data_IF_681322543012
#
_entry.id   IF_681322543012
#
_cell.length_a   1.000
_cell.length_b   1.000
_cell.length_c   1.000
_cell.angle_alpha   90.00
_cell.angle_beta   90.00
_cell.angle_gamma   90.00
#
_symmetry.space_group_name_H-M   'P 1'
#
loop_
_entity.id
_entity.type
_entity.pdbx_description
1 polymer ?
#
# COMPACT_ATOMS: atom_id res chain seq x y z
N UNK A 1 3.04 -26.78 -2.56
CA UNK A 1 1.80 -26.48 -2.59
C UNK A 1 1.04 -24.87 -2.41
N UNK A 2 1.10 -24.26 -2.04
CA UNK A 2 0.66 -22.57 -2.04
C UNK A 2 0.41 -21.74 -3.26
N UNK A 3 1.18 -22.04 -4.17
CA UNK A 3 1.40 -20.72 -5.19
C UNK A 3 0.87 -21.30 -6.66
N UNK A 4 0.34 -22.97 -6.38
CA UNK A 4 0.22 -23.48 -8.15
C UNK A 4 -1.47 -22.90 -8.39
N UNK A 5 -1.96 -22.47 -7.50
CA UNK A 5 -3.63 -21.73 -8.22
C UNK A 5 -2.85 -19.97 -9.02
N UNK A 6 -2.44 -19.73 -9.11
CA UNK A 6 -1.76 -18.45 -9.46
C UNK A 6 -1.13 -19.14 -10.90
N UNK A 7 -0.16 -20.01 -11.02
CA UNK A 7 -0.02 -20.62 -12.33
C UNK A 7 -0.81 -21.28 -12.77
N UNK A 8 -1.94 -21.85 -12.46
CA UNK A 8 -3.22 -22.81 -13.41
C UNK A 8 -3.76 -21.67 -13.58
N UNK A 9 -4.39 -20.54 -12.68
CA UNK A 9 -5.35 -19.37 -13.22
C UNK A 9 -4.50 -18.30 -14.16
N UNK A 10 -3.31 -18.49 -14.10
CA UNK A 10 -2.60 -17.74 -15.65
C UNK A 10 -2.46 -18.75 -16.71
N UNK A 11 -2.46 -20.17 -16.73
CA UNK A 11 -2.70 -20.83 -17.86
C UNK A 11 -4.68 -20.58 -18.22
N UNK A 12 -5.19 -21.19 -16.90
CA UNK A 12 -6.58 -20.67 -17.70
C UNK A 12 -6.82 -19.38 -18.89
N UNK A 13 -6.36 -18.17 -18.06
CA UNK A 13 -6.16 -16.82 -18.85
C UNK A 13 -5.10 -16.81 -19.92
N UNK A 14 -4.19 -17.68 -20.57
CA UNK A 14 -3.40 -17.37 -21.56
C UNK A 14 -4.11 -18.82 -22.38
N UNK A 15 -4.93 -19.67 -22.05
CA UNK A 15 -5.42 -20.41 -23.39
C UNK A 15 -6.98 -20.23 -23.26
N UNK A 16 -7.46 -19.55 -22.72
CA UNK A 16 -9.18 -18.83 -22.90
C UNK A 16 -8.82 -16.96 -23.36
N UNK A 17 -8.19 -16.64 -23.74
CA UNK A 17 -8.07 -15.53 -23.78
C UNK A 17 -8.90 -14.48 -24.38
N UNK A 18 -10.01 -15.04 -25.53
CA UNK A 18 -10.98 -14.82 -26.18
C UNK A 18 -12.43 -14.62 -25.07
N UNK A 19 -12.90 -15.82 -24.71
CA UNK A 19 -14.19 -16.35 -24.03
C UNK A 19 -13.49 -15.02 -22.52
N UNK A 20 -12.46 -15.00 -21.80
CA UNK A 20 -11.94 -14.19 -21.11
C UNK A 20 -12.21 -12.78 -21.16
N UNK A 21 -11.71 -12.10 -22.38
CA UNK A 21 -11.85 -10.70 -22.75
C UNK A 21 -13.21 -10.67 -23.04
N UNK A 22 -14.11 -11.45 -23.35
CA UNK A 22 -15.77 -11.64 -23.63
C UNK A 22 -16.40 -11.30 -22.01
N UNK A 23 -16.08 -12.11 -21.73
CA UNK A 23 -16.70 -11.86 -20.32
C UNK A 23 -16.16 -10.54 -19.31
N UNK A 24 -15.28 -10.36 -19.07
CA UNK A 24 -14.56 -9.35 -18.55
C UNK A 24 -15.45 -8.23 -18.92
N UNK A 25 -14.70 -8.52 -19.92
CA UNK A 25 -16.30 -6.71 -20.93
C UNK A 25 -17.35 -7.04 -20.95
N UNK A 26 -18.10 -7.88 -20.91
CA UNK A 26 -19.42 -7.75 -20.69
C UNK A 26 -19.80 -7.39 -19.34
N UNK A 27 -19.08 -7.58 -18.20
CA UNK A 27 -19.10 -7.73 -16.66
C UNK A 27 -19.20 -6.08 -16.53
N UNK A 28 -17.49 -5.58 -17.03
CA UNK A 28 -17.50 -4.44 -17.40
C UNK A 28 -18.86 -3.45 -17.88
N UNK A 29 -19.02 -3.83 -19.07
CA UNK A 29 -20.10 -2.94 -19.54
C UNK A 29 -21.50 -2.61 -18.44
N UNK A 30 -22.10 -3.87 -18.22
CA UNK A 30 -23.41 -4.40 -17.36
C UNK A 30 -22.93 -3.13 -16.03
N UNK A 31 -21.84 -3.41 -15.55
CA UNK A 31 -21.35 -2.08 -14.19
C UNK A 31 -21.68 -1.13 -14.48
N UNK A 32 -20.92 -0.43 -15.72
CA UNK A 32 -20.78 0.87 -16.04
C UNK A 32 -22.36 1.07 -16.97
N UNK A 33 -23.65 0.51 -17.05
CA UNK A 33 -24.46 0.64 -17.39
C UNK A 33 -25.29 1.55 -15.93
N UNK A 34 -24.71 1.39 -15.08
CA UNK A 34 -24.88 2.38 -13.88
C UNK A 34 -24.63 3.71 -13.60
N UNK A 35 -23.66 4.47 -14.74
CA UNK A 35 -23.44 5.60 -15.02
C UNK A 35 -24.44 6.56 -14.96
N UNK A 36 -25.38 5.89 -15.81
CA UNK A 36 -26.71 6.58 -16.57
C UNK A 36 -27.44 7.20 -15.21
N UNK A 37 -27.11 6.49 -14.09
CA UNK A 37 -28.35 7.13 -12.30
C UNK A 37 -26.95 7.80 -11.77
N UNK A 38 -25.94 7.46 -11.67
CA UNK A 38 -25.15 8.28 -10.77
C UNK A 38 -24.69 9.67 -10.88
N UNK A 39 -24.23 10.65 -10.11
CA UNK A 39 -24.13 11.64 -11.12
C UNK A 39 -22.16 11.95 -10.66
N UNK A 40 -21.48 12.20 -11.74
CA UNK A 40 -20.02 12.30 -11.94
C UNK A 40 -19.55 13.58 -10.86
N UNK A 41 -19.06 13.14 -10.08
CA UNK A 41 -17.81 14.15 -8.79
C UNK A 41 -17.12 15.28 -9.22
N UNK A 42 -17.10 16.13 -8.74
CA UNK A 42 -16.07 17.12 -8.79
C UNK A 42 -14.80 16.53 -8.81
N UNK A 43 -13.67 16.27 -9.84
CA UNK A 43 -12.62 15.27 -9.33
C UNK A 43 -11.21 15.94 -9.95
N UNK A 44 -11.27 17.27 -9.96
CA UNK A 44 -10.00 17.54 -11.26
C UNK A 44 -9.00 17.88 -10.35
N UNK A 45 -8.48 17.88 -9.15
CA UNK A 45 -7.76 17.85 -8.17
C UNK A 45 -7.06 15.86 -8.23
N UNK A 46 -8.21 15.08 -7.97
CA UNK A 46 -7.68 14.04 -7.88
C UNK A 46 -7.48 13.37 -8.93
N UNK A 47 -8.09 13.61 -10.55
CA UNK A 47 -7.26 13.20 -12.10
C UNK A 47 -6.00 13.77 -12.17
N UNK A 48 -5.96 15.34 -11.69
CA UNK A 48 -4.57 16.06 -12.22
C UNK A 48 -3.59 15.18 -10.85
N UNK A 49 -3.85 14.45 -9.65
CA UNK A 49 -2.82 13.57 -9.12
C UNK A 49 -2.94 12.63 -9.69
N UNK A 50 -3.10 11.97 -9.94
CA UNK A 50 -3.61 10.48 -11.01
C UNK A 50 -2.50 10.49 -11.89
N UNK A 51 -2.66 11.22 -12.84
CA UNK A 51 -2.05 11.88 -14.20
C UNK A 51 -0.20 12.12 -13.56
N UNK A 52 0.16 12.61 -12.68
CA UNK A 52 1.31 13.20 -12.15
C UNK A 52 1.96 11.91 -11.81
N UNK A 53 1.60 11.25 -10.69
CA UNK A 53 1.22 10.48 -10.29
C UNK A 53 2.31 9.31 -11.44
N UNK A 54 0.98 9.43 -12.42
CA UNK A 54 1.39 7.88 -13.58
C UNK A 54 2.79 8.78 -13.65
N UNK A 55 2.70 9.85 -14.44
CA UNK A 55 4.08 10.59 -15.21
C UNK A 55 5.04 10.37 -14.56
N UNK A 56 5.06 10.43 -13.00
CA UNK A 56 6.29 10.26 -12.19
C UNK A 56 6.75 8.54 -12.16
N UNK A 57 5.83 7.91 -12.15
CA UNK A 57 5.97 6.47 -12.32
C UNK A 57 6.64 6.17 -13.59
N UNK A 58 6.43 6.33 -14.49
CA UNK A 58 7.18 5.90 -16.11
C UNK A 58 8.24 6.63 -15.65
N UNK A 59 9.09 7.58 -14.98
CA UNK A 59 10.44 7.75 -14.72
C UNK A 59 10.54 6.88 -13.70
N UNK A 60 9.83 6.56 -12.48
CA UNK A 60 11.13 6.25 -11.53
C UNK A 60 11.29 4.67 -11.81
N UNK A 61 10.39 3.85 -12.80
CA UNK A 61 10.07 2.47 -13.45
C UNK A 61 10.84 2.33 -14.60
N UNK A 62 11.58 3.27 -15.09
CA UNK A 62 11.92 3.96 -16.52
C UNK A 62 11.04 2.90 -17.62
N UNK A 63 9.31 3.19 -17.29
CA UNK A 63 8.73 2.59 -18.37
C UNK A 63 7.41 3.23 -18.34
N UNK A 64 7.56 3.25 -19.82
CA UNK A 64 6.46 4.29 -20.02
C UNK A 64 5.38 3.33 -20.54
N UNK A 65 5.34 1.93 -20.94
CA UNK A 65 3.95 0.74 -20.45
C UNK A 65 3.55 1.02 -18.81
N UNK A 66 4.58 0.97 -17.97
CA UNK A 66 4.00 0.30 -16.68
C UNK A 66 2.77 2.01 -16.28
N UNK A 67 3.84 3.07 -16.10
CA UNK A 67 3.16 4.81 -16.10
C UNK A 67 1.31 4.23 -16.87
N UNK A 68 1.43 3.56 -18.32
CA UNK A 68 -0.21 3.65 -18.76
C UNK A 68 -0.56 2.84 -18.53
N UNK A 69 -0.31 1.71 -17.47
CA UNK A 69 -0.84 0.82 -17.13
C UNK A 69 -1.55 1.21 -15.68
N UNK A 70 -0.97 1.55 -14.93
CA UNK A 70 -1.04 2.76 -13.42
C UNK A 70 -2.32 3.91 -14.01
N UNK A 71 -2.15 4.58 -14.90
CA UNK A 71 -3.12 5.15 -15.43
C UNK A 71 -4.15 4.82 -15.60
N UNK A 72 -4.37 3.81 -16.67
CA UNK A 72 -5.59 2.97 -17.29
C UNK A 72 -6.08 2.38 -16.38
N UNK A 73 -5.88 1.43 -15.65
CA UNK A 73 -6.57 0.28 -14.68
C UNK A 73 -6.81 1.29 -13.78
N UNK A 74 -6.95 2.49 -12.95
CA UNK A 74 -6.61 3.73 -12.06
C UNK A 74 -7.99 4.43 -12.45
N UNK A 75 -8.12 4.42 -13.72
CA UNK A 75 -8.78 5.27 -14.46
C UNK A 75 -10.17 4.20 -14.35
N UNK A 76 -10.17 3.24 -15.02
CA UNK A 76 -10.58 2.08 -15.31
C UNK A 76 -11.87 1.81 -13.63
N UNK A 77 -11.04 1.46 -12.67
CA UNK A 77 -11.47 1.43 -11.21
C UNK A 77 -12.13 2.53 -10.36
N UNK A 78 -11.94 3.61 -10.97
CA UNK A 78 -12.99 4.63 -10.94
C UNK A 78 -14.47 4.83 -11.93
N UNK A 79 -14.32 4.48 -12.88
CA UNK A 79 -15.28 4.55 -13.88
C UNK A 79 -16.25 3.47 -12.78
N UNK A 80 -15.52 1.84 -12.54
CA UNK A 80 -16.17 0.81 -11.82
C UNK A 80 -17.06 0.94 -10.70
N UNK A 81 -15.74 1.41 -10.21
CA UNK A 81 -16.60 1.99 -8.55
C UNK A 81 -17.92 3.07 -8.86
N UNK A 82 -18.13 3.95 -9.35
CA UNK A 82 -18.92 5.13 -10.05
C UNK A 82 -20.17 4.08 -10.68
N UNK A 83 -19.99 3.38 -11.36
CA UNK A 83 -20.70 1.75 -11.88
C UNK A 83 -21.70 1.64 -10.95
N UNK A 84 -21.15 0.72 -10.33
CA UNK A 84 -21.64 0.31 -8.97
C UNK A 84 -22.45 1.45 -8.14
N UNK A 85 -22.09 2.31 -8.04
CA UNK A 85 -22.56 3.06 -6.91
C UNK A 85 -23.85 3.84 -7.53
N UNK A 86 -24.01 3.82 -9.31
CA UNK A 86 -25.13 4.37 -9.71
C UNK A 86 -26.36 3.43 -9.86
N UNK A 87 -26.20 1.76 -9.71
CA UNK A 87 -26.80 0.79 -8.88
C UNK A 87 -27.57 0.54 -8.16
N UNK A 88 -26.36 0.95 -7.15
CA UNK A 88 -26.61 1.28 -5.58
C UNK A 88 -27.95 2.49 -5.20
N UNK A 89 -27.91 3.58 -6.18
CA UNK A 89 -28.65 4.52 -5.86
C UNK A 89 -27.70 5.59 -5.24
N UNK A 90 -26.47 5.63 -4.68
CA UNK A 90 -25.71 6.40 -3.84
C UNK A 90 -25.13 7.48 -4.19
N UNK A 91 -25.29 8.44 -4.19
CA UNK A 91 -24.67 9.82 -4.89
C UNK A 91 -23.66 10.03 -3.84
N UNK A 92 -22.27 10.19 -4.82
CA UNK A 92 -21.48 11.09 -4.44
C UNK A 92 -21.68 12.64 -3.73
N UNK A 93 -21.13 13.11 -2.23
CA UNK A 93 -21.09 14.03 -2.01
C UNK A 93 -19.76 14.71 -1.90
N UNK A 94 -19.82 15.99 -1.32
CA UNK A 94 -18.53 16.54 -1.11
C UNK A 94 -17.15 16.26 0.30
N UNK A 95 -17.80 15.79 0.62
CA UNK A 95 -17.09 14.89 1.57
C UNK A 95 -16.47 13.46 1.17
N UNK A 96 -17.38 13.26 0.20
CA UNK A 96 -16.27 11.98 -0.57
C UNK A 96 -15.32 12.28 -1.06
N UNK A 97 -15.10 13.37 -1.83
CA UNK A 97 -13.92 13.86 -2.85
C UNK A 97 -12.53 12.95 -2.30
N UNK A 98 -12.23 12.84 -1.08
CA UNK A 98 -11.14 12.39 -0.74
C UNK A 98 -11.20 10.86 -0.72
N UNK A 99 -12.44 9.90 -0.83
CA UNK A 99 -12.45 8.19 -1.03
C UNK A 99 -12.43 8.34 -2.73
N UNK A 100 -12.24 8.98 -3.52
CA UNK A 100 -11.52 9.05 -4.82
C UNK A 100 -10.21 8.90 -4.79
N UNK A 101 -9.48 10.10 -4.62
CA UNK A 101 -8.17 9.58 -4.50
C UNK A 101 -7.48 8.54 -3.38
N UNK A 102 -8.58 8.04 -2.46
CA UNK A 102 -7.76 6.91 -2.30
C UNK A 102 -8.22 5.17 -2.92
N UNK A 103 -8.99 5.43 -3.85
CA UNK A 103 -9.16 4.40 -4.38
C UNK A 103 -8.47 4.35 -5.74
N UNK A 104 -8.05 5.79 -6.17
CA UNK A 104 -6.87 6.05 -7.23
C UNK A 104 -5.37 5.30 -6.43
N UNK A 105 -5.01 5.75 -5.26
CA UNK A 105 -4.03 5.66 -4.82
C UNK A 105 -3.24 4.52 -4.57
N UNK A 106 -4.92 3.41 -3.91
CA UNK A 106 -4.78 1.75 -3.48
C UNK A 106 -4.68 1.15 -4.67
N UNK A 107 -5.23 1.43 -6.29
CA UNK A 107 -5.35 0.89 -7.34
C UNK A 107 -3.55 1.36 -7.91
N UNK A 108 -3.21 2.08 -7.66
CA UNK A 108 -1.58 2.46 -8.18
C UNK A 108 -0.49 1.87 -7.33
N UNK A 109 -1.09 1.42 -5.96
CA UNK A 109 0.02 0.97 -4.90
C UNK A 109 -0.16 -0.28 -5.26
N UNK A 110 -1.42 -1.31 -5.32
CA UNK A 110 -1.97 -2.74 -5.69
C UNK A 110 -1.11 -3.31 -7.07
N UNK A 111 -1.09 -1.99 -8.27
CA UNK A 111 -0.30 -2.45 -9.52
C UNK A 111 1.59 -2.09 -9.09
N UNK A 112 2.40 -1.10 -8.41
CA UNK A 112 3.40 -0.79 -8.36
C UNK A 112 3.57 -2.07 -7.56
N UNK A 113 2.79 -2.85 -6.45
CA UNK A 113 3.67 -3.93 -6.00
C UNK A 113 3.15 -5.15 -7.21
N UNK A 114 2.33 -5.55 -7.83
CA UNK A 114 2.39 -6.25 -8.87
C UNK A 114 3.09 -6.49 -9.95
N UNK A 115 3.86 -4.98 -10.55
CA UNK A 115 4.50 -5.24 -10.97
C UNK A 115 6.21 -5.16 -11.07
N UNK A 116 6.39 -4.10 -9.71
CA UNK A 116 7.98 -4.68 -9.07
C UNK A 116 8.00 -6.10 -8.85
N UNK A 117 6.94 -6.95 -8.47
CA UNK A 117 7.44 -8.24 -8.10
C UNK A 117 7.38 -9.25 -9.78
N UNK A 118 6.89 -8.96 -10.69
CA UNK A 118 6.71 -8.86 -12.04
C UNK A 118 8.42 -8.84 -12.82
N UNK A 119 8.60 -7.57 -12.41
CA UNK A 119 10.24 -7.15 -13.25
C UNK A 119 11.05 -7.48 -12.36
N UNK A 120 10.96 -7.84 -10.70
CA UNK A 120 11.99 -8.80 -10.06
C UNK A 120 11.76 -9.89 -10.79
N UNK A 121 10.92 -11.03 -11.29
CA UNK A 121 10.93 -12.30 -11.55
C UNK A 121 11.23 -12.36 -12.73
N UNK A 122 11.05 -11.11 -13.65
CA UNK A 122 11.80 -11.09 -15.05
C UNK A 122 13.37 -10.81 -14.81
N UNK A 123 13.57 -9.86 -14.14
CA UNK A 123 15.50 -9.69 -13.41
C UNK A 123 16.09 -10.97 -13.37
N UNK A 124 15.12 -12.17 -12.62
CA UNK A 124 15.75 -13.11 -12.29
C UNK A 124 16.00 -14.35 -13.29
N UNK A 125 15.16 -13.82 -15.00
CA UNK A 125 15.45 -14.80 -15.97
C UNK A 125 13.85 -15.82 -15.93
N UNK A 126 13.05 -14.90 -15.64
CA UNK A 126 12.13 -16.25 -15.88
C UNK A 126 11.37 -15.00 -17.04
N UNK A 127 10.37 -15.60 -17.86
CA UNK A 127 9.40 -15.59 -18.74
C UNK A 127 8.35 -14.59 -18.43
N UNK A 128 8.03 -13.70 -18.87
CA UNK A 128 6.53 -12.70 -18.58
C UNK A 128 5.55 -13.66 -18.26
N UNK A 129 5.45 -14.75 -18.47
CA UNK A 129 4.40 -15.80 -18.44
C UNK A 129 4.27 -16.10 -17.37
N UNK A 130 5.57 -16.79 -16.63
CA UNK A 130 6.26 -17.72 -15.44
C UNK A 130 6.26 -16.40 -14.63
N UNK A 131 6.61 -15.18 -14.79
CA UNK A 131 6.51 -14.15 -14.21
C UNK A 131 5.18 -13.61 -13.58
N UNK A 132 4.29 -13.14 -14.28
CA UNK A 132 3.04 -13.05 -14.09
C UNK A 132 2.32 -14.05 -13.00
N UNK A 133 3.14 -15.17 -13.04
CA UNK A 133 1.97 -16.40 -11.82
C UNK A 133 2.95 -16.06 -10.62
N UNK A 134 3.96 -15.86 -10.80
CA UNK A 134 4.74 -15.56 -9.48
C UNK A 134 4.47 -14.64 -8.87
N UNK A 135 4.40 -13.46 -9.72
CA UNK A 135 4.23 -11.83 -9.02
C UNK A 135 2.43 -12.14 -8.48
N UNK A 136 1.83 -12.78 -9.80
CA UNK A 136 0.49 -12.84 -8.38
C UNK A 136 0.21 -13.55 -7.42
N UNK A 137 0.91 -14.72 -7.01
CA UNK A 137 1.31 -15.55 -6.02
C UNK A 137 2.26 -15.29 -5.06
N UNK A 138 2.68 -14.35 -5.40
CA UNK A 138 3.23 -13.50 -4.26
C UNK A 138 2.79 -11.67 -3.70
N UNK A 139 1.92 -11.30 -4.53
CA UNK A 139 0.96 -10.11 -4.00
C UNK A 139 -0.17 -10.14 -3.92
N UNK A 140 -0.99 -11.03 -4.09
CA UNK A 140 -2.29 -11.54 -3.90
C UNK A 140 -2.48 -11.20 -2.66
N UNK A 141 -1.79 -12.10 -1.84
CA UNK A 141 -2.37 -11.85 -0.06
C UNK A 141 -1.87 -10.67 0.90
N UNK A 142 -0.53 -10.37 0.20
CA UNK A 142 -0.64 -8.77 1.08
C UNK A 142 -1.54 -7.97 0.49
N UNK A 143 -2.00 -7.80 -0.46
CA UNK A 143 -3.12 -7.11 -1.40
C UNK A 143 -4.27 -7.10 -1.02
N UNK A 144 -5.14 -8.18 -1.30
CA UNK A 144 -6.13 -8.96 -0.40
C UNK A 144 -6.38 -8.33 1.25
N UNK A 145 -5.08 -8.66 1.74
CA UNK A 145 -5.05 -7.72 3.04
C UNK A 145 -5.12 -6.43 3.57
N UNK A 146 -4.02 -6.00 2.94
CA UNK A 146 -4.42 -4.28 2.91
C UNK A 146 -6.17 -3.81 2.28
N UNK A 147 -6.10 -4.36 1.59
CA UNK A 147 -7.65 -3.82 1.01
C UNK A 147 -8.70 -3.82 2.48
N UNK A 148 -8.56 -5.39 2.98
CA UNK A 148 -9.32 -5.11 3.68
C UNK A 148 -9.09 -4.63 4.81
N UNK A 149 -7.98 -3.94 5.27
CA UNK A 149 -7.54 -3.27 6.64
C UNK A 149 -7.78 -1.66 6.23
N UNK A 150 -7.89 -1.57 4.61
CA UNK A 150 -8.57 -0.41 4.58
C UNK A 150 -10.13 -0.16 4.53
N UNK A 151 -10.43 -1.08 4.03
CA UNK A 151 -12.05 -1.25 4.05
C UNK A 151 -12.41 -1.10 6.00
N UNK A 152 -12.27 -1.85 6.70
CA UNK A 152 -11.96 -1.55 8.33
C UNK A 152 -11.96 -0.66 8.71
N UNK A 153 -10.65 0.42 8.41
CA UNK A 153 -10.36 1.59 9.00
C UNK A 153 -11.11 2.79 8.52
N UNK A 154 -12.07 2.64 6.71
CA UNK A 154 -12.98 3.37 6.93
C UNK A 154 -14.43 3.42 7.32
N UNK A 155 -14.67 1.87 7.52
CA UNK A 155 -16.06 1.71 8.76
C UNK A 155 -15.96 2.03 9.90
N UNK A 156 -14.68 2.10 10.37
CA UNK A 156 -14.17 2.86 11.84
C UNK A 156 -14.57 3.79 11.77
N UNK A 157 -14.49 4.98 10.33
CA UNK A 157 -14.52 6.71 10.46
C UNK A 157 -15.69 6.56 10.52
N UNK A 158 -16.64 5.76 9.55
CA UNK A 158 -18.05 5.72 9.56
C UNK A 158 -18.91 5.54 11.03
N UNK A 159 -18.26 4.61 11.38
CA UNK A 159 -18.83 4.24 12.83
C UNK A 159 -18.88 5.76 13.94
N UNK A 160 -17.86 6.26 13.99
CA UNK A 160 -17.60 7.27 14.85
C UNK A 160 -18.07 8.33 14.03
N UNK A 161 -18.20 8.74 12.83
CA UNK A 161 -19.47 10.09 12.19
C UNK A 161 -19.72 9.63 11.11
N UNK A 162 -21.54 9.77 11.12
CA UNK A 162 -22.02 9.45 10.16
C UNK A 162 -22.09 9.58 8.61
N UNK A 163 -21.25 11.08 8.72
CA UNK A 163 -20.83 11.56 7.34
C UNK A 163 -19.97 11.22 6.41
N UNK A 164 -19.04 10.21 7.27
CA UNK A 164 -18.34 9.10 6.42
C UNK A 164 -18.86 7.57 5.73
N UNK A 165 -20.08 7.64 5.79
CA UNK A 165 -21.05 6.51 5.51
C UNK A 165 -20.74 6.39 3.82
N UNK A 166 -20.53 7.25 3.33
CA UNK A 166 -20.79 7.41 1.91
C UNK A 166 -19.41 7.33 1.45
N UNK A 167 -18.54 7.91 1.77
CA UNK A 167 -16.78 7.66 1.62
C UNK A 167 -16.45 6.06 1.85
N UNK A 168 -17.17 5.82 3.32
CA UNK A 168 -16.67 4.21 3.62
C UNK A 168 -17.03 2.95 2.40
N UNK A 169 -18.75 3.57 2.01
CA UNK A 169 -18.92 2.61 0.53
C UNK A 169 -18.01 2.91 -0.25
N UNK A 170 -18.06 3.92 -0.66
CA UNK A 170 -17.05 4.57 -2.23
C UNK A 170 -16.09 4.07 -2.09
N UNK A 171 -14.61 3.97 -0.72
CA UNK A 171 -13.29 2.99 -0.67
C UNK A 171 -13.62 1.76 -1.00
N UNK A 172 -14.56 0.91 -0.27
CA UNK A 172 -14.73 -0.37 0.30
C UNK A 172 -15.00 -0.76 -1.19
N UNK A 173 -15.98 -0.64 -2.10
CA UNK A 173 -16.23 -0.88 -3.66
C UNK A 173 -15.08 -1.00 -4.63
N UNK A 174 -14.44 0.54 -4.27
CA UNK A 174 -13.23 0.89 -5.26
C UNK A 174 -12.02 -0.08 -5.29
N UNK A 175 -11.55 -0.52 -3.38
CA UNK A 175 -10.98 -1.29 -3.26
C UNK A 175 -10.64 -2.84 -3.41
N UNK A 176 -12.13 -3.03 -3.84
CA UNK A 176 -12.52 -4.01 -3.92
C UNK A 176 -12.44 -4.55 -5.31
N UNK A 177 -13.11 -3.54 -6.10
CA UNK A 177 -12.61 -3.86 -7.29
C UNK A 177 -11.02 -3.73 -8.02
N UNK A 178 -10.27 -2.81 -7.43
CA UNK A 178 -9.38 -2.83 -7.38
C UNK A 178 -8.28 -4.47 -7.39
N UNK A 179 -8.53 -5.03 -6.42
CA UNK A 179 -8.10 -6.36 -5.93
C UNK A 179 -8.43 -7.06 -6.90
N UNK A 180 -10.11 -7.20 -7.79
CA UNK A 180 -10.73 -7.91 -8.62
C UNK A 180 -9.82 -7.56 -10.15
N UNK A 181 -9.64 -6.66 -9.99
CA UNK A 181 -8.43 -5.91 -11.56
C UNK A 181 -6.83 -6.89 -11.32
N UNK A 182 -6.65 -6.41 -10.16
CA UNK A 182 -5.08 -7.07 -10.32
C UNK A 182 -5.07 -8.50 -10.25
N UNK A 183 -6.51 -9.40 -9.59
CA UNK A 183 -6.66 -11.03 -9.94
C UNK A 183 -6.92 -11.39 -11.47
N UNK A 184 -7.36 -10.74 -12.26
CA UNK A 184 -8.23 -11.11 -13.53
C UNK A 184 -7.55 -9.63 -14.71
N UNK A 185 -7.80 -9.07 -14.89
CA UNK A 185 -7.69 -7.73 -15.72
C UNK A 185 -6.07 -7.71 -16.13
N UNK A 186 -5.57 -7.80 -15.41
CA UNK A 186 -3.57 -6.78 -15.28
C UNK A 186 -3.15 -8.13 -15.55
N UNK A 187 -3.17 -9.56 -15.34
CA UNK A 187 -2.75 -10.81 -16.07
C UNK A 187 -3.46 -10.51 -17.30
N UNK A 188 -4.68 -10.54 -17.67
CA UNK A 188 -4.79 -10.39 -18.93
C UNK A 188 -4.10 -9.82 -19.90
N UNK A 189 -4.13 -8.55 -18.99
CA UNK A 189 -3.25 -7.30 -20.40
C UNK A 189 -2.11 -7.63 -20.52
N UNK A 190 -0.92 -8.16 -19.64
CA UNK A 190 0.27 -8.54 -19.49
C UNK A 190 0.51 -9.62 -20.04
N UNK A 191 -0.61 -10.39 -20.16
CA UNK A 191 -0.29 -11.78 -20.95
C UNK A 191 -0.45 -11.52 -23.10
N UNK A 192 -1.08 -10.46 -22.77
CA UNK A 192 -0.88 -9.74 -24.46
C UNK A 192 0.03 -8.48 -24.58
N UNK A 193 0.46 -8.07 -23.66
CA UNK A 193 1.03 -6.69 -23.80
C UNK A 193 2.53 -7.19 -23.28
N UNK A 194 3.51 -6.88 -24.01
CA UNK A 194 4.67 -7.48 -23.20
C UNK A 194 5.13 -6.35 -22.81
N UNK A 195 5.70 -6.20 -21.66
CA UNK A 195 6.46 -5.20 -20.86
C UNK A 195 7.99 -5.16 -21.37
N UNK A 196 8.71 -3.98 -21.11
CA UNK A 196 10.19 -3.87 -21.80
C UNK A 196 11.00 -4.99 -20.55
N UNK A 197 11.79 -5.84 -20.98
CA UNK A 197 12.74 -7.15 -20.72
C UNK A 197 13.67 -6.11 -19.95
N UNK A 198 13.79 -5.88 -18.74
CA UNK A 198 14.87 -5.36 -17.81
C UNK A 198 15.90 -6.33 -16.89
N UNK A 199 16.67 -7.13 -18.13
CA UNK A 199 17.26 -8.25 -17.42
C UNK A 199 18.53 -7.24 -17.00
N UNK A 200 18.63 -7.62 -15.66
CA UNK A 200 20.25 -6.96 -15.48
C UNK A 200 19.98 -5.89 -14.78
N UNK A 201 18.81 -5.22 -13.97
CA UNK A 201 19.19 -3.94 -13.41
C UNK A 201 19.23 -4.83 -11.63
N UNK A 202 20.21 -4.28 -11.13
CA UNK A 202 20.81 -4.61 -9.66
C UNK A 202 19.94 -4.63 -8.52
N UNK A 203 19.02 -3.15 -8.61
CA UNK A 203 18.20 -2.70 -7.94
C UNK A 203 16.62 -3.70 -8.17
N UNK A 204 16.51 -4.49 -9.34
CA UNK A 204 15.18 -5.48 -9.24
C UNK A 204 15.54 -6.78 -8.54
N UNK A 205 16.87 -7.16 -8.80
CA UNK A 205 17.08 -8.14 -7.63
C UNK A 205 17.18 -7.84 -6.28
N UNK A 206 17.59 -7.22 -6.12
CA UNK A 206 18.25 -7.22 -4.45
C UNK A 206 17.50 -6.25 -3.58
N UNK A 207 16.36 -5.28 -4.07
CA UNK A 207 15.98 -4.61 -3.47
C UNK A 207 16.45 -3.79 -2.57
N UNK A 208 16.04 -2.95 -1.56
CA UNK A 208 16.84 -2.47 -0.51
C UNK A 208 17.37 -3.33 0.74
N UNK A 209 18.10 -4.49 -0.19
CA UNK A 209 18.62 -5.80 1.14
C UNK A 209 20.11 -4.53 1.59
N UNK A 210 21.05 -3.67 0.62
CA UNK A 210 22.06 -2.88 1.05
C UNK A 210 21.84 -1.96 2.41
N UNK A 211 20.66 -1.68 2.51
CA UNK A 211 20.04 -0.92 4.01
C UNK A 211 20.71 -1.74 5.40
N UNK A 212 20.21 -3.38 4.93
CA UNK A 212 20.47 -3.95 6.14
C UNK A 212 22.17 -4.20 6.17
N UNK A 213 22.83 -4.46 5.02
CA UNK A 213 24.66 -4.68 5.21
C UNK A 213 25.11 -3.42 5.38
N UNK A 214 24.18 -2.57 5.42
CA UNK A 214 24.67 -0.85 6.05
C UNK A 214 24.63 -1.25 7.44
N UNK A 215 23.88 -1.54 7.92
CA UNK A 215 23.29 -1.82 9.30
C UNK A 215 24.32 -2.54 10.00
N UNK A 216 24.87 -3.80 9.19
CA UNK A 216 25.60 -5.01 9.98
C UNK A 216 26.78 -4.47 10.40
N UNK A 217 27.12 -3.42 8.99
CA UNK A 217 28.67 -3.18 9.45
C UNK A 217 28.47 -1.90 10.36
N UNK A 218 28.00 -0.81 10.11
CA UNK A 218 27.83 0.28 10.95
C UNK A 218 27.25 0.47 12.06
N UNK A 219 27.56 0.05 13.18
CA UNK A 219 27.02 0.01 14.51
C UNK A 219 26.73 1.20 15.14
N UNK A 220 26.96 2.53 14.85
CA UNK A 220 26.93 3.55 15.58
C UNK A 220 25.47 3.94 14.90
N UNK A 221 25.49 4.22 13.45
CA UNK A 221 23.97 4.37 12.25
C UNK A 221 23.10 3.32 12.81
N UNK A 222 23.40 2.00 13.16
CA UNK A 222 22.39 1.42 14.07
C UNK A 222 21.83 1.74 15.32
N UNK A 223 22.82 1.65 16.30
CA UNK A 223 22.40 2.57 17.86
C UNK A 223 21.57 3.67 17.86
N UNK A 224 21.82 4.47 16.71
CA UNK A 224 21.35 5.74 15.95
C UNK A 224 20.02 5.87 15.98
N UNK A 225 19.44 4.80 14.75
CA UNK A 225 18.36 4.10 14.11
C UNK A 225 17.38 3.58 15.19
N UNK A 226 18.10 2.93 16.24
CA UNK A 226 17.12 1.95 16.75
C UNK A 226 16.69 3.02 18.20
N UNK A 227 17.95 3.85 19.02
CA UNK A 227 17.46 5.09 19.67
C UNK A 227 15.98 5.84 19.13
N UNK A 228 16.42 6.26 18.05
CA UNK A 228 15.23 7.73 17.15
C UNK A 228 13.85 6.39 17.38
N UNK A 229 13.80 5.17 16.71
CA UNK A 229 12.65 4.58 16.72
C UNK A 229 12.01 4.76 17.96
N UNK A 230 12.69 4.23 19.47
CA UNK A 230 12.19 4.26 20.61
C UNK A 230 11.86 5.65 21.30
N UNK A 231 12.63 6.59 20.72
CA UNK A 231 12.40 7.86 21.19
C UNK A 231 10.89 8.58 20.40
N UNK A 232 10.99 8.10 19.12
CA UNK A 232 9.53 8.24 18.65
C UNK A 232 8.04 7.02 19.49
N UNK A 233 8.57 5.97 19.84
CA UNK A 233 7.41 5.20 20.15
C UNK A 233 7.16 5.93 21.71
N UNK A 234 7.86 6.24 22.34
CA UNK A 234 7.88 7.22 23.71
C UNK A 234 7.16 8.56 23.44
N UNK A 235 7.36 9.18 22.39
CA UNK A 235 6.82 10.73 22.15
C UNK A 235 5.07 10.05 21.73
N UNK A 236 5.08 8.60 20.79
CA UNK A 236 3.72 8.45 20.25
C UNK A 236 2.96 7.85 21.62
N UNK A 237 3.69 7.41 22.88
CA UNK A 237 2.70 6.86 24.18
C UNK A 237 2.60 8.57 24.45
N UNK A 238 3.20 9.61 24.91
CA UNK A 238 3.00 10.36 25.31
C UNK A 238 1.73 11.41 24.77
N UNK A 239 1.48 11.30 23.74
CA UNK A 239 0.75 12.03 22.66
C UNK A 239 -0.63 11.16 23.18
N UNK A 240 -0.54 9.56 22.86
CA UNK A 240 -1.54 8.84 23.03
C UNK A 240 -2.52 9.25 24.47
N UNK A 241 -1.72 9.73 25.62
CA UNK A 241 -2.09 10.22 26.90
C UNK A 241 -2.76 11.42 27.07
N UNK A 242 -2.18 12.09 26.19
CA UNK A 242 -2.20 13.69 26.05
C UNK A 242 -3.89 14.15 25.47
N UNK A 243 -3.99 13.26 24.49
CA UNK A 243 -4.87 13.12 23.47
C UNK A 243 -6.20 11.97 23.10
N UNK A 244 -6.25 11.45 24.16
CA UNK A 244 -6.55 9.84 24.29
C UNK A 244 -8.24 10.33 23.98
N UNK A 245 -9.16 10.95 24.21
CA UNK A 245 -10.44 11.04 23.97
C UNK A 245 -10.47 11.52 22.40
N UNK A 246 -9.47 12.27 21.95
CA UNK A 246 -9.62 12.55 20.65
C UNK A 246 -8.90 11.21 19.34
N UNK A 247 -8.24 10.50 19.85
CA UNK A 247 -7.49 9.29 19.33
C UNK A 247 -8.52 8.07 19.57
N UNK A 248 -9.67 7.85 19.82
CA UNK A 248 -10.56 6.91 20.14
C UNK A 248 -10.50 5.92 19.06
N UNK A 249 -11.08 6.83 17.66
CA UNK A 249 -11.15 6.76 16.92
C UNK A 249 -10.37 5.79 16.11
N UNK A 250 -8.65 6.19 15.84
CA UNK A 250 -7.47 5.88 15.84
C UNK A 250 -7.40 4.43 16.48
N UNK A 251 -7.74 4.20 18.06
CA UNK A 251 -7.38 3.09 18.74
C UNK A 251 -8.44 1.96 18.60
N UNK A 252 -9.80 2.28 18.00
CA UNK A 252 -10.41 1.30 18.04
C UNK A 252 -10.29 0.67 16.58
N UNK A 253 -9.99 1.88 15.43
CA UNK A 253 -9.25 0.95 14.21
C UNK A 253 -7.64 0.16 14.51
N UNK A 254 -6.97 0.67 14.96
CA UNK A 254 -5.49 -0.62 16.01
C UNK A 254 -5.85 -1.54 16.42
N UNK A 255 -7.36 -1.94 16.61
CA UNK A 255 -8.06 -3.18 17.60
C UNK A 255 -8.48 -3.94 16.65
N UNK A 256 -9.46 -3.34 15.75
CA UNK A 256 -10.00 -3.96 14.37
C UNK A 256 -8.88 -4.48 13.54
N UNK A 257 -8.03 -3.78 12.61
CA UNK A 257 -6.52 -3.95 12.33
C UNK A 257 -6.05 -5.08 12.76
N UNK A 258 -5.66 -5.18 14.58
CA UNK A 258 -4.76 -5.96 14.87
C UNK A 258 -5.63 -7.42 14.95
N UNK A 259 -6.88 -7.89 15.16
CA UNK A 259 -7.91 -8.92 15.12
C UNK A 259 -7.73 -9.50 14.03
N UNK A 260 -7.89 -8.56 12.70
CA UNK A 260 -8.04 -8.89 11.36
C UNK A 260 -6.59 -9.50 10.70
N UNK A 261 -5.33 -8.62 10.97
CA UNK A 261 -4.62 -9.14 11.28
C UNK A 261 -3.78 -10.39 11.73
N UNK A 262 -4.07 -10.99 13.15
CA UNK A 262 -3.81 -11.76 13.48
C UNK A 262 -4.70 -13.00 13.16
N UNK A 263 -5.89 -12.98 12.55
CA UNK A 263 -6.57 -13.53 12.07
C UNK A 263 -6.15 -14.18 10.76
N UNK A 264 -5.27 -13.14 9.91
CA UNK A 264 -4.99 -13.36 8.85
C UNK A 264 -3.38 -14.24 9.11
N UNK A 265 -2.48 -13.82 9.31
CA UNK A 265 -1.29 -14.49 9.95
C UNK A 265 -1.06 -15.25 10.89
N UNK A 266 -1.75 -15.46 11.41
CA UNK A 266 -2.12 -16.51 12.71
C UNK A 266 -0.87 -16.36 13.19
N UNK A 267 -0.28 -15.09 13.55
CA UNK A 267 1.09 -14.50 14.04
C UNK A 267 1.17 -13.19 15.27
N UNK A 268 0.94 -13.66 16.56
CA UNK A 268 0.31 -12.72 17.74
C UNK A 268 1.82 -11.60 17.95
N UNK A 269 3.04 -11.89 18.06
CA UNK A 269 3.80 -10.92 17.69
C UNK A 269 4.06 -9.74 16.42
N UNK A 270 3.87 -10.97 15.41
CA UNK A 270 3.76 -9.50 13.93
C UNK A 270 2.48 -8.84 13.90
N UNK A 271 1.56 -9.79 14.09
CA UNK A 271 0.19 -8.40 13.56
C UNK A 271 0.35 -7.02 14.84
N UNK A 272 0.90 -7.66 16.26
CA UNK A 272 0.71 -6.42 17.27
C UNK A 272 2.07 -5.80 16.96
N UNK A 273 3.69 -5.99 16.22
CA UNK A 273 4.21 -4.93 15.78
C UNK A 273 3.75 -4.37 14.14
N UNK A 274 3.22 -4.87 13.48
CA UNK A 274 2.27 -4.23 12.29
C UNK A 274 1.55 -3.14 12.44
N UNK A 275 0.70 -3.36 13.64
CA UNK A 275 -0.41 -2.23 14.13
C UNK A 275 0.20 -1.47 14.70
N UNK A 276 0.72 -1.72 15.78
CA UNK A 276 1.89 -0.53 16.59
C UNK A 276 2.70 0.29 15.32
N UNK A 277 3.21 0.13 14.58
CA UNK A 277 4.18 0.68 13.58
C UNK A 277 3.40 1.73 12.70
N UNK A 278 2.08 1.19 11.57
CA UNK A 278 1.33 1.41 11.48
C UNK A 278 0.55 3.01 12.22
N UNK A 279 0.40 2.41 13.40
CA UNK A 279 -0.30 3.55 14.28
C UNK A 279 0.83 4.69 14.78
N UNK A 280 1.93 4.33 14.99
CA UNK A 280 3.28 5.14 15.43
C UNK A 280 3.07 6.15 14.76
N UNK A 281 3.27 6.01 13.46
CA UNK A 281 3.80 6.97 11.79
C UNK A 281 2.19 7.91 12.19
N UNK A 282 0.84 7.56 12.52
CA UNK A 282 -0.21 8.63 12.57
C UNK A 282 0.12 9.38 13.66
N UNK A 283 0.52 8.76 15.10
CA UNK A 283 0.22 9.46 16.27
C UNK A 283 1.55 10.31 16.34
N UNK A 284 2.65 10.21 16.03
CA UNK A 284 3.70 10.76 16.25
C UNK A 284 4.04 12.15 15.64
N UNK A 285 2.76 11.93 14.38
CA UNK A 285 2.95 13.42 13.09
C UNK A 285 1.81 14.09 13.74
N UNK A 286 0.88 13.43 14.35
CA UNK A 286 -0.23 14.31 15.37
C UNK A 286 0.14 15.67 15.54
N UNK A 287 0.69 15.24 16.61
CA UNK A 287 0.85 17.03 17.82
C UNK A 287 1.67 17.81 17.12
N UNK A 288 2.77 17.59 16.43
CA UNK A 288 3.51 18.69 16.31
C UNK A 288 2.55 19.60 14.86
N UNK A 289 1.73 19.01 14.36
CA UNK A 289 0.78 19.35 12.99
C UNK A 289 -0.23 20.45 14.08
N UNK A 290 -0.62 19.49 15.56
CA UNK A 290 -1.66 19.91 15.96
C UNK A 290 -1.30 21.90 16.29
N UNK A 291 0.14 21.52 16.80
CA UNK A 291 0.90 22.90 17.76
C UNK A 291 0.94 23.69 16.52
N UNK A 292 1.52 23.33 15.44
CA UNK A 292 1.32 24.26 14.37
C UNK A 292 0.45 25.17 13.58
N UNK A 293 -0.92 24.71 14.27
CA UNK A 293 -2.40 25.18 13.91
C UNK A 293 -2.79 24.55 12.31
N UNK A 294 -1.75 23.51 11.45
CA UNK A 294 -2.07 23.23 10.43
C UNK A 294 -3.35 21.98 10.54
N UNK A 295 -3.37 21.18 11.47
CA UNK A 295 -4.53 20.75 12.28
C UNK A 295 -5.95 21.61 12.96
N UNK A 296 -6.60 22.14 12.47
CA UNK A 296 -7.66 22.69 13.33
C UNK A 296 -8.53 21.69 14.37
N UNK A 297 -8.81 20.55 14.02
CA UNK A 297 -10.01 19.89 14.56
C UNK A 297 -9.44 18.34 14.59
N UNK A 298 -9.66 17.68 15.58
CA UNK A 298 -8.84 16.43 15.31
C UNK A 298 -10.59 15.93 14.93
N UNK A 299 -10.79 15.36 13.65
CA UNK A 299 -11.95 14.61 13.20
C UNK A 299 -11.02 13.21 12.78
N UNK A 300 -12.16 12.29 13.09
CA UNK A 300 -11.80 11.01 13.04
C UNK A 300 -11.37 10.87 11.40
N UNK A 301 -12.19 11.60 10.48
CA UNK A 301 -11.51 11.59 8.94
C UNK A 301 -9.71 11.92 8.71
N UNK A 302 -9.42 12.99 9.12
CA UNK A 302 -8.10 13.23 9.08
C UNK A 302 -7.25 12.09 10.33
N UNK A 303 -7.66 11.81 11.27
CA UNK A 303 -7.03 10.62 11.72
C UNK A 303 -6.91 8.98 11.11
N UNK A 304 -7.69 8.53 10.49
CA UNK A 304 -8.75 7.36 10.20
C UNK A 304 -8.32 7.25 9.23
N UNK A 305 -7.90 8.26 8.16
CA UNK A 305 -7.53 7.77 6.39
C UNK A 305 -6.33 7.64 6.30
N UNK A 306 -5.49 8.21 7.40
CA UNK A 306 -3.82 8.00 6.87
C UNK A 306 -3.52 6.75 7.31
N UNK A 307 -4.13 6.81 8.42
CA UNK A 307 -3.60 5.37 9.22
C UNK A 307 -4.02 4.20 7.91
N UNK A 308 -5.33 3.93 7.15
CA UNK A 308 -6.00 3.11 6.26
C UNK A 308 -4.72 2.72 5.32
N UNK A 309 -4.21 4.26 4.58
CA UNK A 309 -3.31 4.03 3.53
C UNK A 309 -1.72 3.16 4.00
N UNK A 310 -1.29 3.92 5.78
CA UNK A 310 0.03 3.79 6.01
C UNK A 310 -0.01 2.36 6.57
N UNK A 311 -0.87 1.64 6.53
CA UNK A 311 -0.84 0.42 7.07
C UNK A 311 -1.02 -0.76 5.94
N UNK A 312 -1.31 -0.48 4.20
CA UNK A 312 -0.42 -1.17 2.96
C UNK A 312 0.71 -1.78 3.07
N UNK A 313 1.64 -0.48 3.37
CA UNK A 313 3.39 -0.94 3.14
C UNK A 313 3.14 -1.83 4.29
N UNK A 314 2.72 -1.71 5.19
CA UNK A 314 2.95 -2.45 6.49
C UNK A 314 2.87 -4.15 6.39
N UNK A 315 1.86 -4.13 5.58
CA UNK A 315 1.11 -5.51 5.53
C UNK A 315 1.66 -5.80 4.77
N UNK A 316 2.11 -5.50 3.59
CA UNK A 316 3.26 -5.52 2.65
C UNK A 316 4.75 -6.22 2.85
N UNK A 317 5.27 -5.49 3.47
CA UNK A 317 6.64 -5.67 4.41
C UNK A 317 6.16 -7.25 5.62
N UNK A 318 5.51 -7.37 6.58
CA UNK A 318 5.40 -7.86 7.54
C UNK A 318 4.71 -9.13 6.44
N UNK A 319 4.23 -9.49 5.48
CA UNK A 319 3.96 -10.94 4.66
C UNK A 319 4.91 -11.08 3.95
N UNK A 320 5.76 -10.52 3.72
CA UNK A 320 7.19 -10.79 3.00
C UNK A 320 8.33 -11.54 4.37
N UNK A 321 8.28 -10.46 5.62
CA UNK A 321 8.44 -11.65 6.70
C UNK A 321 8.68 -12.42 6.75
N UNK A 322 7.14 -12.63 6.52
CA UNK A 322 6.49 -14.44 7.62
C UNK A 322 6.72 -15.42 6.51
N UNK A 323 6.45 -14.59 5.20
CA UNK A 323 6.64 -15.79 3.86
C UNK A 323 8.46 -16.36 3.73
N UNK A 324 9.27 -15.34 4.90
CA UNK A 324 10.76 -16.08 5.20
C UNK A 324 10.61 -16.63 6.30
N UNK A 325 9.88 -16.56 6.91
CA UNK A 325 9.90 -17.41 8.16
C UNK A 325 9.31 -18.73 7.69
N UNK A 326 8.40 -18.97 7.08
CA UNK A 326 7.78 -20.49 6.37
C UNK A 326 9.11 -20.88 5.56
N UNK A 327 10.30 -19.70 4.47
CA UNK A 327 11.36 -20.74 4.37
C UNK A 327 12.58 -20.82 4.70
N UNK A 328 13.62 -21.66 4.88
CA UNK A 328 14.73 -22.06 5.67
C UNK A 328 15.47 -20.96 6.71
N UNK A 329 14.75 -19.52 6.73
CA UNK A 329 15.48 -18.40 7.21
C UNK A 329 14.83 -18.52 8.91
N UNK A 330 15.70 -19.22 9.76
CA UNK A 330 15.17 -18.79 11.51
C UNK A 330 15.36 -17.39 11.81
N UNK A 331 16.63 -17.07 11.42
CA UNK A 331 16.94 -15.50 12.05
C UNK A 331 16.51 -14.25 11.97
N UNK A 332 15.52 -13.73 13.06
CA UNK A 332 15.53 -12.14 12.33
C UNK A 332 15.50 -11.74 11.81
N UNK A 333 16.89 -11.75 11.14
CA UNK A 333 17.67 -10.44 10.27
C UNK A 333 17.87 -10.94 9.06
N UNK A 334 17.62 -12.23 8.86
CA UNK A 334 17.70 -13.08 7.14
C UNK A 334 16.24 -12.79 6.76
N UNK A 335 15.27 -12.84 7.80
CA UNK A 335 13.54 -12.40 7.44
C UNK A 335 13.60 -11.21 7.30
N UNK A 336 14.24 -10.18 7.67
CA UNK A 336 14.00 -9.02 7.43
C UNK A 336 15.01 -8.16 6.38
N UNK A 337 15.77 -8.79 5.60
CA UNK A 337 17.03 -8.52 5.07
C UNK A 337 15.89 -9.22 3.94
N UNK A 338 15.40 -10.34 3.61
CA UNK A 338 14.32 -10.50 2.79
C UNK A 338 13.24 -10.21 2.19
N UNK A 339 12.93 -9.43 3.17
CA UNK A 339 11.51 -8.65 3.22
C UNK A 339 12.06 -7.36 2.72
N UNK A 340 13.28 -6.78 2.60
CA UNK A 340 13.68 -5.59 2.01
C UNK A 340 14.15 -6.05 0.71
N UNK A 341 14.87 -7.06 0.83
CA UNK A 341 15.10 -7.21 -0.61
C UNK A 341 13.84 -7.79 -1.68
N UNK A 342 12.76 -8.26 -1.08
CA UNK A 342 11.33 -8.76 -2.52
C UNK A 342 10.20 -7.24 -2.16
N UNK A 343 10.60 -6.48 -1.39
CA UNK A 343 9.21 -5.54 -1.53
C UNK A 343 9.44 -3.99 -0.97
N UNK A 344 11.16 -3.71 -0.43
CA UNK A 344 10.93 -2.83 0.03
C UNK A 344 11.57 -1.63 -1.06
N UNK A 345 11.77 -2.10 -2.39
CA UNK A 345 11.62 -0.83 -4.28
C UNK A 345 10.16 -0.70 -4.17
N UNK A 346 9.40 -1.47 -4.20
CA UNK A 346 8.24 -1.64 -4.14
C UNK A 346 7.04 -0.25 -2.96
N UNK A 347 7.95 -0.43 -1.53
CA UNK A 347 7.52 0.31 -0.91
C UNK A 347 7.71 2.08 -0.67
N UNK A 348 9.51 2.02 -1.47
CA UNK A 348 9.90 3.05 -1.57
C UNK A 348 9.37 4.19 -2.92
N UNK A 349 8.82 2.91 -4.06
CA UNK A 349 7.95 3.86 -4.83
C UNK A 349 7.06 4.27 -4.98
N UNK A 350 5.74 3.48 -3.93
CA UNK A 350 4.70 4.05 -3.48
C UNK A 350 4.41 5.23 -2.91
N UNK A 351 5.67 5.05 -1.88
CA UNK A 351 5.34 6.21 -1.31
C UNK A 351 5.79 7.53 -2.33
N UNK A 352 7.14 7.65 -2.55
CA UNK A 352 7.13 8.76 -3.35
C UNK A 352 6.36 9.45 -4.56
N UNK A 353 5.29 7.70 -5.05
CA UNK A 353 4.19 8.43 -5.25
C UNK A 353 3.24 8.79 -4.44
N UNK A 354 2.71 8.45 -4.00
CA UNK A 354 1.61 8.91 -2.90
C UNK A 354 1.86 9.96 -2.43
N UNK A 355 3.17 10.93 -1.86
CA UNK A 355 3.76 12.00 -1.78
C UNK A 355 3.00 13.17 -2.88
N UNK A 356 3.68 12.76 -4.08
CA UNK A 356 3.50 13.71 -5.23
C UNK A 356 2.12 13.60 -5.75
N UNK A 357 1.28 12.90 -5.36
CA UNK A 357 -0.24 12.63 -5.58
C UNK A 357 -0.72 13.38 -4.38
N UNK A 358 -0.45 13.20 -3.06
CA UNK A 358 -1.41 13.87 -2.33
C UNK A 358 -0.58 15.46 -2.12
N UNK A 359 0.55 15.78 -2.72
CA UNK A 359 1.00 17.27 -2.87
C UNK A 359 0.12 18.06 -3.33
N UNK A 360 -0.58 17.60 -4.49
CA UNK A 360 -1.89 17.94 -5.65
C UNK A 360 -3.00 18.57 -4.57
N UNK A 361 -3.27 17.66 -3.17
CA UNK A 361 -4.70 18.09 -3.07
C UNK A 361 -4.22 19.03 -1.63
N UNK A 362 -3.25 19.21 -1.53
CA UNK A 362 -2.93 20.59 -1.02
C UNK A 362 -3.68 21.87 -1.39
N UNK A 363 -3.83 22.35 -2.64
CA UNK A 363 -4.29 23.29 -3.35
C UNK A 363 -5.64 22.72 -3.12
N UNK A 364 -6.39 22.38 -2.37
CA UNK A 364 -8.03 21.87 -2.36
C UNK A 364 -8.25 22.96 -1.40
N UNK A 365 -9.93 23.34 -1.92
CA UNK A 365 -10.29 24.19 -1.57
C UNK A 365 -10.62 24.61 -0.08
N UNK A 366 -10.89 22.70 0.28
CA UNK A 366 -11.30 21.99 1.46
C UNK A 366 -10.65 22.00 2.31
N UNK A 367 -11.27 22.32 4.00
CA UNK A 367 -9.54 22.40 4.79
C UNK A 367 -9.34 20.84 4.77
N UNK A 368 -10.82 20.09 5.05
CA UNK A 368 -10.59 18.73 6.07
C UNK A 368 -9.57 18.13 4.21
N UNK A 369 -9.39 17.92 3.42
CA UNK A 369 -9.24 17.15 2.38
C UNK A 369 -7.37 17.93 2.59
N UNK A 370 -7.13 19.16 2.91
CA UNK A 370 -6.00 19.83 2.78
C UNK A 370 -5.03 19.27 4.16
N UNK A 371 -5.72 18.87 5.46
CA UNK A 371 -5.65 18.36 6.72
C UNK A 371 -5.38 16.74 6.06
N UNK A 372 -6.14 16.41 6.01
CA UNK A 372 -6.18 14.66 5.61
C UNK A 372 -4.87 14.65 5.03
N UNK A 373 -4.48 15.10 4.21
CA UNK A 373 -3.61 15.33 2.83
C UNK A 373 -1.80 15.39 3.58
N UNK A 374 -1.96 16.90 4.64
CA UNK A 374 -0.75 16.79 4.98
C UNK A 374 -0.18 15.58 6.04
N UNK A 375 -1.33 15.16 6.47
CA UNK A 375 -1.07 13.68 7.70
C UNK A 375 -0.63 13.05 7.06
N UNK A 376 -1.47 12.73 5.93
CA UNK A 376 -1.14 11.45 5.45
C UNK A 376 0.23 10.99 4.85
N UNK A 377 0.80 12.49 3.91
CA UNK A 377 2.02 12.73 3.60
C UNK A 377 3.07 12.30 4.54
N UNK A 378 2.98 13.10 5.54
CA UNK A 378 4.22 12.62 6.44
C UNK A 378 3.72 11.41 7.10
N UNK A 379 3.08 10.88 7.17
CA UNK A 379 2.62 9.74 8.13
C UNK A 379 3.42 9.27 7.10
N UNK A 380 3.25 8.53 5.70
CA UNK A 380 3.90 7.88 4.68
C UNK A 380 5.17 7.72 4.80
N UNK A 381 5.68 9.26 4.75
CA UNK A 381 7.38 9.39 4.71
C UNK A 381 7.96 8.77 6.13
N UNK A 382 7.07 8.92 7.40
CA UNK A 382 7.74 8.30 8.96
C UNK A 382 7.52 6.91 8.39
N UNK A 383 6.00 5.94 8.67
CA UNK A 383 6.40 4.44 8.22
C UNK A 383 6.70 4.02 7.35
N UNK A 384 7.16 4.30 6.14
CA UNK A 384 8.58 4.36 5.13
C UNK A 384 10.01 4.04 6.02
N UNK A 385 9.93 5.06 6.58
CA UNK A 385 11.36 5.48 7.37
C UNK A 385 11.57 4.13 8.08
N UNK A 386 10.45 3.99 9.53
CA UNK A 386 10.36 3.21 9.94
C UNK A 386 10.79 1.74 9.71
N UNK A 387 9.12 1.25 8.57
CA UNK A 387 10.03 0.21 7.88
C UNK A 387 10.86 -0.41 7.50
N UNK A 388 12.18 0.55 6.02
CA UNK A 388 12.93 0.47 5.51
C UNK A 388 14.22 0.79 6.17
N UNK A 389 14.19 1.18 7.95
CA UNK A 389 15.22 1.73 8.38
C UNK A 389 15.39 1.37 9.68
N UNK A 390 14.25 1.97 10.61
CA UNK A 390 14.37 1.11 12.07
C UNK A 390 13.65 -0.01 12.51
N UNK A 391 13.25 -0.97 11.60
CA UNK A 391 12.95 -2.22 11.61
C UNK A 391 14.07 -3.46 11.40
N UNK A 392 15.05 -2.99 10.18
CA UNK A 392 16.26 -3.63 10.07
C UNK A 392 17.36 -3.55 11.10
N UNK A 393 17.27 -1.94 11.51
CA UNK A 393 18.24 -1.96 12.45
C UNK A 393 17.83 -2.74 13.55
N UNK A 394 16.52 -2.66 14.42
CA UNK A 394 15.98 -3.51 15.61
C UNK A 394 16.73 -5.34 15.18
N UNK A 395 16.37 -5.60 13.99
CA UNK A 395 16.53 -7.03 13.95
C UNK A 395 17.55 -7.64 13.90
N UNK A 396 18.84 -6.51 13.19
CA UNK A 396 19.98 -6.89 13.00
C UNK A 396 21.08 -7.52 13.80
N UNK A 397 21.90 -8.09 13.40
CA UNK A 397 22.79 -8.87 14.55
C UNK A 397 24.37 -8.08 13.77
N UNK A 398 25.20 -7.95 14.99
CA UNK A 398 26.57 -7.44 14.58
C UNK A 398 26.95 -8.71 14.34
N UNK A 399 26.96 -8.72 12.74
CA UNK A 399 28.61 -9.61 12.49
C UNK A 399 30.20 -9.17 13.07
N UNK A 400 30.31 -10.20 13.79
CA UNK A 400 32.04 -10.11 14.11
C UNK A 400 32.80 -10.02 12.67
N UNK A 401 33.30 -9.05 12.59
CA UNK A 401 34.14 -8.81 10.99
C UNK A 401 35.35 -10.22 11.80
N UNK A 402 34.97 -11.43 10.40
CA UNK A 402 36.10 -12.79 10.52
C UNK A 402 37.51 -11.92 10.76
N UNK A 403 38.01 -11.91 11.82
CA UNK A 403 38.97 -11.37 11.72
C UNK A 403 40.19 -12.10 12.62
N UNK A 404 39.76 -13.17 12.57
CA UNK A 404 40.54 -14.58 13.40
C UNK A 404 40.47 -15.84 12.60
N UNK A 405 40.73 -15.69 11.04
CA UNK A 405 41.18 -17.10 10.26
C UNK A 405 42.78 -16.73 9.73
N UNK A 406 43.23 -16.25 10.48
CA UNK A 406 44.68 -15.95 9.69
C UNK A 406 45.68 -15.48 11.11
N UNK A 407 45.80 -15.84 11.98
CA UNK A 407 46.46 -16.03 13.44
C UNK A 407 46.80 -16.91 13.58
#
# INVERSE_FOLDING_TARGET
MRSQWAYSWVMVLSHSKKPTLIFLTLISIINLMGLVWVSIPQMSLGLLSLVLMSLVAMKLMDSVKSGVLLLGFSLYVILMTLGLLGWIGLTPDSVSALAWVVVMTMMMSHLIHFIAALLRAMARGSFQHDAIAEALGQTHQPILLSSLTTIVGFAVAAYFDAHYVNMAVIVAVGVLFSYLVVLSWVPWVLLNWLLEFRVGQYEDRHGLSFVAKTLEHNLMLRRGLTLIGFLLAAWAVFQLVEQFNAMRAVLTMIVASFFLLLFAWHNLKVALVATLIGCLSVIVILSPMHWIHAISVFSPFVLVVPMGIVLDDVVHFFSRYLKAEQSFFSKHEDKTRFALASVGRSIWLTSQLLVIGLLVLLFSDNELIRQASMMTILSILLVSFLLLSVMPSITASVKKSDEKLMS
#
